data_IF_064347288095
#
_entry.id   IF_064347288095
#
_cell.length_a   1.000
_cell.length_b   1.000
_cell.length_c   1.000
_cell.angle_alpha   90.00
_cell.angle_beta   90.00
_cell.angle_gamma   90.00
#
_symmetry.space_group_name_H-M   'P 1'
#
loop_
_entity.id
_entity.type
_entity.pdbx_description
1 polymer ?
#
# COMPACT_ATOMS: atom_id res chain seq x y z
N UNK A 1 2.67 -3.60 -56.86
CA UNK A 1 1.40 -4.16 -55.90
C UNK A 1 2.71 -4.85 -54.19
N UNK A 2 2.42 -3.90 -53.66
CA UNK A 2 3.19 -4.43 -52.60
C UNK A 2 2.46 -4.96 -51.49
N UNK A 3 2.62 -6.36 -50.80
CA UNK A 3 1.40 -7.07 -50.29
C UNK A 3 1.52 -6.67 -48.67
N UNK A 4 0.54 -6.46 -48.27
CA UNK A 4 0.48 -5.66 -47.11
C UNK A 4 -0.23 -6.45 -45.77
N UNK A 5 -0.43 -7.68 -46.30
CA UNK A 5 -0.12 -8.77 -45.18
C UNK A 5 0.15 -9.13 -44.25
N UNK A 6 1.69 -7.87 -44.15
CA UNK A 6 2.89 -8.49 -43.19
C UNK A 6 2.86 -7.78 -42.09
N UNK A 7 1.95 -6.44 -42.17
CA UNK A 7 2.42 -5.92 -40.99
C UNK A 7 0.96 -5.58 -39.65
N UNK A 8 0.83 -7.23 -39.49
CA UNK A 8 0.21 -6.59 -37.76
C UNK A 8 0.35 -8.30 -37.01
N UNK A 9 1.46 -8.28 -36.89
CA UNK A 9 1.94 -9.10 -35.87
C UNK A 9 2.75 -8.16 -34.28
N UNK A 10 2.81 -7.19 -33.61
CA UNK A 10 2.94 -6.88 -32.34
C UNK A 10 2.26 -7.65 -31.61
N UNK A 11 2.81 -8.84 -30.67
CA UNK A 11 2.74 -9.03 -29.74
C UNK A 11 2.74 -8.52 -28.57
N UNK A 12 1.10 -7.94 -28.36
CA UNK A 12 1.15 -7.07 -27.39
C UNK A 12 1.75 -8.67 -26.10
N UNK A 13 2.76 -7.87 -25.46
CA UNK A 13 3.46 -8.78 -24.40
C UNK A 13 2.13 -8.48 -23.35
N UNK A 14 1.17 -9.27 -22.97
CA UNK A 14 0.24 -9.27 -22.12
C UNK A 14 0.90 -9.05 -20.77
N UNK A 15 0.76 -7.46 -20.07
CA UNK A 15 1.54 -7.00 -18.88
C UNK A 15 0.41 -8.19 -17.94
N UNK A 16 1.38 -7.95 -16.94
CA UNK A 16 0.70 -9.36 -15.91
C UNK A 16 -0.98 -8.33 -15.09
N UNK A 17 -1.63 -9.46 -14.63
CA UNK A 17 -2.97 -8.65 -14.87
C UNK A 17 -2.90 -7.51 -13.38
N UNK A 18 -1.56 -7.52 -12.62
CA UNK A 18 -1.64 -6.61 -11.62
C UNK A 18 -1.07 -5.47 -11.90
N UNK A 19 -0.59 -5.34 -12.99
CA UNK A 19 -0.28 -3.75 -13.76
C UNK A 19 -1.79 -3.08 -14.49
N UNK A 20 -2.84 -3.50 -13.97
CA UNK A 20 -3.72 -2.88 -15.37
C UNK A 20 -4.70 -1.95 -14.32
N UNK A 21 -3.94 -1.63 -13.01
CA UNK A 21 -5.34 -0.58 -12.07
C UNK A 21 -4.13 0.49 -11.45
N UNK A 22 -3.03 0.55 -11.76
CA UNK A 22 -2.41 1.48 -11.60
C UNK A 22 -2.55 1.89 -10.42
N UNK A 23 -2.13 0.47 -9.52
CA UNK A 23 -1.77 0.06 -8.22
C UNK A 23 -0.90 -0.79 -8.34
N UNK A 24 0.31 -0.38 -8.06
CA UNK A 24 1.04 -1.72 -7.34
C UNK A 24 0.60 -2.28 -5.97
N UNK A 25 -0.09 -2.81 -5.72
CA UNK A 25 0.09 -3.65 -4.42
C UNK A 25 1.15 -4.59 -4.16
N UNK A 26 2.02 -3.36 -3.65
CA UNK A 26 3.34 -3.96 -2.74
C UNK A 26 2.90 -4.92 -1.95
N UNK A 27 2.63 -6.35 -2.45
CA UNK A 27 2.42 -7.21 -1.12
C UNK A 27 3.75 -7.90 -0.58
N UNK A 28 4.81 -7.19 -0.80
CA UNK A 28 6.13 -6.92 -0.06
C UNK A 28 6.20 -7.52 1.51
N UNK A 29 5.46 -8.50 1.66
CA UNK A 29 5.40 -9.21 2.83
C UNK A 29 7.18 -9.51 3.74
N UNK A 30 7.79 -9.15 4.43
CA UNK A 30 8.98 -9.61 5.49
C UNK A 30 8.23 -11.39 6.04
N UNK A 31 8.13 -12.30 5.13
CA UNK A 31 7.93 -13.13 5.46
C UNK A 31 8.63 -14.27 6.68
N UNK A 32 9.81 -14.03 7.70
CA UNK A 32 10.43 -14.37 8.31
C UNK A 32 9.69 -13.72 9.61
N UNK A 33 8.82 -12.07 9.21
CA UNK A 33 8.19 -11.35 10.18
C UNK A 33 7.18 -12.53 10.18
N UNK A 34 6.25 -12.48 8.92
CA UNK A 34 5.00 -13.00 9.02
C UNK A 34 4.87 -14.86 9.45
N UNK A 35 6.30 -15.88 9.77
CA UNK A 35 5.87 -16.59 10.28
C UNK A 35 6.36 -16.28 11.91
N UNK A 36 7.23 -15.18 12.43
CA UNK A 36 7.46 -14.84 13.89
C UNK A 36 5.80 -14.15 14.54
N UNK A 37 5.01 -13.44 13.37
CA UNK A 37 3.90 -12.73 13.97
C UNK A 37 2.93 -14.02 14.04
N UNK A 38 2.65 -15.04 12.88
CA UNK A 38 1.79 -16.23 13.08
C UNK A 38 1.57 -17.00 14.59
N UNK A 39 3.22 -17.52 14.75
CA UNK A 39 3.19 -18.22 15.91
C UNK A 39 2.78 -17.19 17.15
N UNK A 40 3.12 -16.22 17.28
CA UNK A 40 2.44 -15.14 18.48
C UNK A 40 0.88 -15.10 18.13
N UNK A 41 -0.03 -14.62 17.42
CA UNK A 41 -1.04 -14.69 17.18
C UNK A 41 -1.74 -16.15 17.18
N UNK A 42 -1.55 -17.30 16.86
CA UNK A 42 -1.91 -18.68 17.06
C UNK A 42 -1.81 -18.72 18.62
N UNK A 43 -0.44 -18.44 19.51
CA UNK A 43 -0.89 -18.57 20.89
C UNK A 43 -1.84 -17.45 21.63
N UNK A 44 -1.82 -16.06 20.94
CA UNK A 44 -3.02 -15.44 21.40
C UNK A 44 -4.67 -15.67 21.49
N UNK A 45 -4.87 -16.82 19.94
CA UNK A 45 -6.08 -17.43 19.60
C UNK A 45 -5.96 -18.42 21.03
N UNK A 46 -5.00 -19.25 21.41
CA UNK A 46 -5.12 -20.35 22.71
C UNK A 46 -5.56 -19.56 23.70
N UNK A 47 -4.72 -18.31 24.20
CA UNK A 47 -5.14 -17.90 25.62
C UNK A 47 -6.80 -17.43 25.74
N UNK A 48 -7.14 -16.85 24.14
CA UNK A 48 -7.97 -16.96 23.86
C UNK A 48 -9.48 -17.74 24.33
N UNK A 49 -9.58 -19.00 24.67
CA UNK A 49 -10.28 -20.12 24.49
C UNK A 49 -10.02 -20.56 23.02
N UNK A 50 -9.62 -20.29 22.27
CA UNK A 50 -9.82 -20.83 20.57
C UNK A 50 -9.60 -22.13 20.10
N UNK A 51 -9.83 -22.98 19.82
CA UNK A 51 -9.73 -24.64 18.76
C UNK A 51 -8.84 -23.93 17.40
N UNK A 52 -7.19 -23.46 17.45
CA UNK A 52 -6.91 -23.56 16.48
C UNK A 52 -6.58 -24.38 15.36
N UNK A 53 -6.97 -25.61 15.77
CA UNK A 53 -7.18 -26.64 14.63
C UNK A 53 -8.27 -26.64 14.08
N UNK A 54 -9.00 -25.78 14.39
CA UNK A 54 -10.56 -26.01 13.76
C UNK A 54 -10.01 -25.28 12.00
N UNK A 55 -10.60 -26.12 11.31
CA UNK A 55 -10.78 -25.31 10.20
C UNK A 55 -11.04 -24.04 9.54
N UNK A 56 -11.91 -23.57 9.91
CA UNK A 56 -11.93 -21.38 9.93
C UNK A 56 -10.97 -21.05 10.34
N UNK A 57 -9.66 -21.37 11.39
CA UNK A 57 -9.20 -20.88 12.01
C UNK A 57 -7.37 -20.70 11.72
N UNK A 58 -6.96 -22.33 10.98
CA UNK A 58 -5.93 -22.66 10.60
C UNK A 58 -5.04 -21.92 9.67
N UNK A 59 -5.68 -20.89 8.62
CA UNK A 59 -4.84 -19.58 7.74
C UNK A 59 -4.46 -18.44 8.58
N UNK A 60 -6.22 -18.35 9.99
CA UNK A 60 -6.11 -17.15 10.75
C UNK A 60 -4.92 -16.16 11.09
N UNK A 61 -3.93 -17.33 11.99
CA UNK A 61 -2.27 -16.59 12.57
C UNK A 61 -1.69 -15.99 11.31
N UNK A 62 -1.37 -16.32 9.96
CA UNK A 62 -0.95 -16.02 9.13
C UNK A 62 -1.69 -14.79 8.22
N UNK A 63 -2.49 -15.12 7.92
CA UNK A 63 -3.71 -13.61 7.81
C UNK A 63 -3.72 -12.52 8.40
N UNK A 64 -3.65 -12.63 9.95
CA UNK A 64 -3.46 -11.37 11.04
C UNK A 64 -1.74 -10.90 11.03
N UNK A 65 -0.70 -11.60 10.72
CA UNK A 65 0.57 -11.16 10.60
C UNK A 65 0.48 -10.17 9.24
N UNK A 66 0.27 -10.55 8.17
CA UNK A 66 -0.36 -10.21 7.08
C UNK A 66 -0.52 -8.91 6.97
N UNK A 67 -1.95 -8.57 7.53
CA UNK A 67 -2.77 -7.64 7.74
C UNK A 67 -2.20 -6.51 8.89
N UNK A 68 -1.51 -6.80 10.01
CA UNK A 68 -0.48 -6.14 11.13
C UNK A 68 0.62 -5.14 9.86
N UNK A 69 1.83 -6.26 9.15
CA UNK A 69 2.48 -5.82 8.45
C UNK A 69 1.58 -4.50 7.35
N UNK A 70 0.40 -4.70 6.69
CA UNK A 70 0.16 -4.28 6.41
C UNK A 70 -0.02 -2.57 6.88
N UNK A 71 -1.16 -2.32 8.12
CA UNK A 71 -1.59 -1.71 8.80
C UNK A 71 -0.43 -0.75 9.30
N UNK A 72 0.70 -1.18 9.21
CA UNK A 72 1.98 -0.86 9.65
C UNK A 72 3.33 -0.19 8.88
N UNK A 73 2.90 -0.51 7.74
CA UNK A 73 3.81 -0.38 6.65
C UNK A 73 4.39 1.29 6.55
N UNK A 74 3.45 2.21 7.04
CA UNK A 74 4.51 3.48 7.43
C UNK A 74 5.48 3.57 7.96
N UNK A 75 5.63 2.86 8.97
CA UNK A 75 6.96 2.42 9.88
C UNK A 75 8.21 2.45 9.39
N UNK A 76 8.33 1.80 7.68
CA UNK A 76 9.38 1.56 6.63
C UNK A 76 9.38 2.67 5.77
N UNK A 77 8.26 3.28 5.54
CA UNK A 77 8.26 4.46 4.11
C UNK A 77 9.22 5.60 4.87
N UNK A 78 10.39 5.99 3.95
CA UNK A 78 11.04 7.45 4.00
C UNK A 78 9.45 8.17 3.32
N UNK A 79 8.85 9.07 3.57
CA UNK A 79 8.15 10.12 3.27
C UNK A 79 9.14 11.03 2.46
N UNK A 80 10.12 11.27 3.29
CA UNK A 80 10.85 12.59 2.78
C UNK A 80 11.35 12.23 0.92
N UNK A 81 12.23 11.14 1.21
CA UNK A 81 12.50 10.83 -0.14
C UNK A 81 10.87 10.23 -0.93
N UNK A 82 10.55 9.68 -0.77
CA UNK A 82 9.12 10.13 -1.53
C UNK A 82 8.55 10.90 -2.40
N UNK A 83 8.33 12.29 -1.89
CA UNK A 83 8.01 13.68 -1.95
C UNK A 83 9.13 14.34 -2.61
N UNK A 84 10.51 13.77 -2.64
CA UNK A 84 11.44 14.40 -3.22
C UNK A 84 11.51 13.51 -4.82
N UNK A 85 11.34 12.08 -4.55
CA UNK A 85 10.94 11.42 -6.23
C UNK A 85 10.56 11.87 -6.82
N UNK A 86 9.76 13.04 -6.43
CA UNK A 86 9.00 13.51 -7.63
C UNK A 86 8.41 14.96 -7.82
N UNK A 87 9.51 15.42 -7.12
CA UNK A 87 9.60 16.89 -7.07
C UNK A 87 9.76 17.93 -8.70
N UNK A 88 9.11 18.66 -9.03
CA UNK A 88 9.09 19.44 -10.44
C UNK A 88 9.51 21.00 -9.73
N UNK A 89 10.26 21.76 -10.96
CA UNK A 89 10.40 22.85 -10.73
C UNK A 89 9.01 23.60 -11.09
N UNK A 90 8.33 24.89 -10.83
CA UNK A 90 7.26 25.27 -11.21
C UNK A 90 6.72 26.51 -9.89
N UNK A 91 6.73 27.88 -11.00
CA UNK A 91 6.48 29.34 -10.48
C UNK A 91 4.93 28.87 -9.92
N UNK A 92 4.43 27.91 -9.43
CA UNK A 92 3.24 27.79 -8.95
C UNK A 92 2.87 28.65 -7.62
N UNK A 93 1.80 29.48 -7.04
CA UNK A 93 1.71 30.17 -6.06
C UNK A 93 0.30 29.60 -5.48
N UNK A 94 -0.40 28.83 -6.18
CA UNK A 94 -2.18 28.81 -5.37
C UNK A 94 -1.99 27.69 -4.43
N UNK A 95 -2.99 27.45 -3.50
CA UNK A 95 -2.69 25.89 -3.15
C UNK A 95 -3.39 24.90 -3.68
N UNK A 96 -2.32 24.32 -3.47
CA UNK A 96 -2.61 22.52 -3.93
C UNK A 96 -3.55 21.82 -2.73
N UNK A 97 -4.49 21.34 -2.93
CA UNK A 97 -5.33 20.40 -2.33
C UNK A 97 -5.49 18.72 -2.70
N UNK A 98 -5.09 17.89 -2.35
CA UNK A 98 -5.37 16.77 -2.60
C UNK A 98 -6.93 15.97 -1.45
N UNK A 99 -7.64 15.68 -1.45
CA UNK A 99 -8.65 15.35 -0.94
C UNK A 99 -9.29 13.78 -1.08
N UNK A 100 -9.81 13.57 0.69
CA UNK A 100 -10.80 12.33 0.38
C UNK A 100 -9.56 11.30 0.21
N UNK A 101 -8.36 11.34 0.68
CA UNK A 101 -7.07 10.28 0.69
C UNK A 101 -7.55 9.62 1.42
N UNK A 102 -7.58 8.00 1.28
CA UNK A 102 -8.20 6.86 2.15
C UNK A 102 -7.35 6.63 2.92
N UNK A 103 -7.11 6.10 4.69
CA UNK A 103 -6.07 6.04 5.30
C UNK A 103 -6.65 4.78 6.47
N UNK A 104 -5.41 4.15 6.74
CA UNK A 104 -5.78 2.28 7.43
C UNK A 104 -4.69 2.58 8.42
N UNK A 105 -5.14 2.29 9.61
CA UNK A 105 -3.98 2.19 10.81
C UNK A 105 -4.24 1.21 12.00
N UNK A 106 -3.48 1.52 12.78
CA UNK A 106 -3.40 0.95 14.01
C UNK A 106 -3.48 1.88 15.11
N UNK A 107 -4.28 1.97 16.05
CA UNK A 107 -4.67 2.00 17.66
C UNK A 107 -3.64 1.84 18.40
N UNK A 108 -2.85 3.15 18.55
CA UNK A 108 -1.65 2.92 19.56
C UNK A 108 -2.02 1.57 21.28
N UNK A 109 -3.15 2.63 21.61
CA UNK A 109 -3.38 1.69 22.81
C UNK A 109 -4.19 0.28 22.78
N UNK A 110 -4.91 -0.03 21.38
CA UNK A 110 -5.50 -1.17 21.66
C UNK A 110 -4.85 -2.31 20.63
N UNK A 111 -4.51 -2.20 19.24
CA UNK A 111 -4.09 -2.21 18.43
C UNK A 111 -4.82 -2.77 17.49
N UNK A 112 -6.32 -1.84 17.74
CA UNK A 112 -7.48 -2.27 16.60
C UNK A 112 -7.48 -1.44 15.20
N UNK A 113 -7.76 -2.06 14.12
CA UNK A 113 -7.80 -0.90 12.97
C UNK A 113 -8.57 -0.12 12.94
N UNK A 114 -8.40 0.97 12.59
CA UNK A 114 -9.06 1.99 12.32
C UNK A 114 -9.20 2.47 10.42
N UNK A 115 -9.99 3.64 10.28
CA UNK A 115 -9.76 3.81 9.27
C UNK A 115 -10.39 5.05 8.91
N UNK A 116 -10.54 5.87 7.78
CA UNK A 116 -10.28 7.36 7.91
C UNK A 116 -9.98 8.28 6.35
N UNK A 117 -10.40 9.81 6.46
CA UNK A 117 -9.56 10.02 5.06
C UNK A 117 -9.01 11.36 5.85
N UNK A 118 -7.81 11.66 4.81
CA UNK A 118 -7.05 12.64 5.18
C UNK A 118 -7.38 13.69 4.00
N UNK A 119 -6.81 14.88 4.06
CA UNK A 119 -6.93 15.56 3.17
C UNK A 119 -5.54 16.56 3.24
N UNK A 120 -5.02 17.01 2.38
CA UNK A 120 -3.66 17.13 2.46
C UNK A 120 -3.97 18.66 1.55
N UNK A 121 -3.38 19.93 1.97
CA UNK A 121 -3.14 21.01 1.79
C UNK A 121 -1.71 21.47 2.01
N UNK A 122 -1.25 21.92 0.76
CA UNK A 122 0.15 23.11 0.55
C UNK A 122 0.38 24.39 -0.44
N UNK A 123 0.95 24.75 -0.03
CA UNK A 123 1.08 26.24 -1.20
C UNK A 123 2.54 25.92 -1.59
N UNK A 124 2.81 26.35 -2.69
CA UNK A 124 3.97 25.79 -3.24
C UNK A 124 5.43 27.02 -3.04
N UNK A 125 6.56 26.35 -2.94
CA UNK A 125 7.18 27.57 -2.89
C UNK A 125 8.86 27.03 -4.26
N UNK A 126 8.51 27.55 -5.17
CA UNK A 126 8.96 26.75 -6.73
C UNK A 126 9.00 25.66 -6.91
N UNK A 127 8.26 24.94 -6.36
CA UNK A 127 8.14 23.53 -6.94
C UNK A 127 7.16 23.28 -6.63
N UNK A 128 6.46 21.80 -7.08
CA UNK A 128 5.10 21.31 -6.76
C UNK A 128 5.96 19.40 -6.48
N UNK A 129 4.79 19.14 -5.95
CA UNK A 129 5.16 17.48 -5.87
C UNK A 129 3.93 16.83 -6.79
N UNK A 130 4.37 15.76 -7.30
CA UNK A 130 3.32 15.06 -7.88
C UNK A 130 2.48 14.05 -7.29
N UNK A 131 1.40 14.50 -7.22
CA UNK A 131 0.05 14.53 -7.17
C UNK A 131 -0.54 12.85 -6.45
N UNK A 132 0.30 11.87 -7.21
CA UNK A 132 0.22 10.23 -6.67
C UNK A 132 1.46 9.69 -5.38
N UNK A 133 1.98 11.11 -5.40
CA UNK A 133 3.03 10.91 -3.61
C UNK A 133 2.32 10.92 -2.66
N UNK A 134 1.66 12.26 -2.50
CA UNK A 134 0.97 12.86 -1.14
C UNK A 134 -0.09 11.22 -0.66
N UNK A 135 -1.31 10.66 -1.68
CA UNK A 135 -1.66 9.44 -1.01
C UNK A 135 -0.82 8.62 -0.71
N UNK A 136 0.73 8.44 -1.19
CA UNK A 136 1.58 7.32 -0.70
C UNK A 136 2.04 7.96 0.79
N UNK A 137 1.97 9.13 0.85
CA UNK A 137 2.74 9.62 2.77
C UNK A 137 1.64 9.45 4.00
N UNK A 138 0.54 9.32 3.53
CA UNK A 138 -0.56 9.25 4.47
C UNK A 138 -1.23 8.01 4.80
#
# INVERSE_FOLDING_TARGET
MADISKLNQNSREELPEDEYHGYHKIENYNEESVERLSDLYKNILLELGEDVNREGILKTPERVAKAMQYLTQGYQIDAKAILESAKFREEYKQMVIVKDIELYSLCEHHLLPFFGKAHVAYIPDNYIVGLSKIPRIV
#
